data_IF_899457102412
#
_entry.id   IF_899457102412
#
_cell.length_a   1.000
_cell.length_b   1.000
_cell.length_c   1.000
_cell.angle_alpha   90.00
_cell.angle_beta   90.00
_cell.angle_gamma   90.00
#
_symmetry.space_group_name_H-M   'P 1'
#
loop_
_entity.id
_entity.type
_entity.pdbx_description
1 polymer ?
#
# COMPACT_ATOMS: atom_id res chain seq x y z
N UNK A 1 -36.99 27.82 7.49
CA UNK A 1 -38.04 26.57 6.58
C UNK A 1 -36.42 26.12 6.28
N UNK A 2 -36.34 24.92 6.59
CA UNK A 2 -35.66 23.74 6.37
C UNK A 2 -36.12 22.93 5.82
N UNK A 3 -36.18 23.51 3.79
CA UNK A 3 -36.68 22.52 2.85
C UNK A 3 -35.74 21.44 2.91
N UNK A 4 -36.41 20.42 3.30
CA UNK A 4 -36.22 18.94 2.96
C UNK A 4 -36.18 18.54 1.91
N UNK A 5 -35.34 18.40 1.00
CA UNK A 5 -34.91 18.28 -0.55
C UNK A 5 -35.32 16.95 -0.24
N UNK A 6 -36.34 16.84 -0.95
CA UNK A 6 -36.70 15.11 -1.02
C UNK A 6 -36.28 14.88 -2.67
N UNK A 7 -34.95 14.04 -2.43
CA UNK A 7 -34.09 13.04 -3.70
C UNK A 7 -35.34 12.55 -4.66
N UNK A 8 -35.85 12.84 -5.12
CA UNK A 8 -36.34 12.09 -6.02
C UNK A 8 -35.84 10.72 -6.57
N UNK A 9 -36.60 9.19 -6.29
CA UNK A 9 -36.13 7.97 -6.21
C UNK A 9 -35.32 7.87 -7.54
N UNK A 10 -35.58 7.86 -8.21
CA UNK A 10 -34.84 8.06 -9.84
C UNK A 10 -33.13 8.06 -9.48
N UNK A 11 -33.45 9.49 -9.03
CA UNK A 11 -31.95 10.07 -8.42
C UNK A 11 -30.76 9.16 -7.56
N UNK A 12 -31.64 8.62 -6.22
CA UNK A 12 -31.24 7.95 -5.74
C UNK A 12 -30.84 6.45 -6.27
N UNK A 13 -31.69 5.97 -7.29
CA UNK A 13 -31.08 4.68 -7.79
C UNK A 13 -30.00 4.82 -8.65
N UNK A 14 -29.69 5.83 -9.73
CA UNK A 14 -28.74 6.46 -10.02
C UNK A 14 -27.43 6.39 -8.94
N UNK A 15 -27.50 7.05 -8.25
CA UNK A 15 -26.69 7.36 -7.16
C UNK A 15 -26.03 5.78 -6.81
N UNK A 16 -26.97 5.22 -6.24
CA UNK A 16 -26.88 3.30 -5.90
C UNK A 16 -26.12 2.50 -6.86
N UNK A 17 -26.50 2.74 -8.00
CA UNK A 17 -26.09 1.88 -9.10
C UNK A 17 -24.51 3.02 -9.77
N UNK A 18 -24.34 3.94 -9.01
CA UNK A 18 -22.59 4.70 -9.39
C UNK A 18 -21.68 3.80 -8.46
N UNK A 19 -21.94 3.89 -7.14
CA UNK A 19 -21.65 3.30 -6.21
C UNK A 19 -21.16 2.21 -6.09
N UNK A 20 -22.21 1.34 -6.85
CA UNK A 20 -22.10 -0.04 -6.82
C UNK A 20 -20.87 -0.56 -7.87
N UNK A 21 -21.24 0.15 -8.92
CA UNK A 21 -19.55 0.64 -10.05
C UNK A 21 -18.52 0.49 -9.45
N UNK A 22 -18.56 1.85 -9.07
CA UNK A 22 -17.10 2.18 -8.28
C UNK A 22 -16.42 0.58 -7.42
N UNK A 23 -17.30 0.45 -6.22
CA UNK A 23 -17.40 -0.48 -5.03
C UNK A 23 -16.57 -1.98 -5.94
N UNK A 24 -17.69 -2.43 -6.96
CA UNK A 24 -17.12 -3.76 -8.04
C UNK A 24 -15.35 -3.14 -8.33
N UNK A 25 -15.08 -1.94 -9.23
CA UNK A 25 -13.90 -1.49 -9.44
C UNK A 25 -12.82 -1.41 -8.69
N UNK A 26 -12.80 -1.17 -7.31
CA UNK A 26 -12.53 -1.07 -6.29
C UNK A 26 -11.73 -2.45 -5.84
N UNK A 27 -12.79 -3.72 -5.72
CA UNK A 27 -12.92 -5.16 -5.63
C UNK A 27 -11.80 -5.54 -6.72
N UNK A 28 -11.85 -5.42 -7.74
CA UNK A 28 -11.31 -6.29 -8.98
C UNK A 28 -10.23 -5.55 -9.14
N UNK A 29 -10.03 -4.73 -8.80
CA UNK A 29 -8.56 -3.85 -8.59
C UNK A 29 -7.34 -4.40 -7.25
N UNK A 30 -8.53 -4.42 -5.96
CA UNK A 30 -7.87 -5.48 -5.05
C UNK A 30 -7.55 -6.76 -4.79
N UNK A 31 -8.23 -7.08 -5.50
CA UNK A 31 -8.12 -8.80 -6.08
C UNK A 31 -7.05 -8.97 -7.12
N UNK A 32 -6.36 -8.71 -7.71
CA UNK A 32 -5.12 -8.61 -7.88
C UNK A 32 -4.23 -8.19 -7.63
N UNK A 33 -3.98 -7.53 -5.97
CA UNK A 33 -3.09 -7.89 -5.01
C UNK A 33 -3.28 -8.53 -3.31
N UNK A 34 -4.21 -9.03 -3.57
CA UNK A 34 -4.95 -9.91 -2.54
C UNK A 34 -3.62 -10.67 -2.00
N UNK A 35 -3.20 -11.90 -3.10
CA UNK A 35 -1.98 -12.88 -2.68
C UNK A 35 -0.71 -12.17 -2.30
N UNK A 36 -0.47 -10.84 -2.97
CA UNK A 36 0.52 -10.46 -1.91
C UNK A 36 0.35 -9.55 -0.87
N UNK A 37 -0.60 -9.13 -0.78
CA UNK A 37 -1.39 -8.86 0.84
C UNK A 37 -0.97 -9.39 1.78
N UNK A 38 -1.69 -10.86 1.52
CA UNK A 38 -2.14 -11.82 2.31
C UNK A 38 -0.70 -12.64 2.87
N UNK A 39 0.25 -13.00 2.14
CA UNK A 39 1.71 -13.03 1.94
C UNK A 39 2.22 -12.12 2.94
N UNK A 40 2.40 -10.83 2.59
CA UNK A 40 2.86 -9.61 3.32
C UNK A 40 2.49 -9.73 4.63
N UNK A 41 1.02 -10.10 5.01
CA UNK A 41 0.50 -10.07 6.06
C UNK A 41 1.42 -11.45 6.80
N UNK A 42 1.69 -12.45 6.39
CA UNK A 42 2.19 -13.59 7.46
C UNK A 42 3.60 -13.62 7.34
N UNK A 43 4.27 -12.51 6.43
CA UNK A 43 5.78 -12.40 6.79
C UNK A 43 6.26 -11.86 8.06
N UNK A 44 7.13 -12.40 8.87
CA UNK A 44 7.45 -12.67 10.09
C UNK A 44 9.17 -11.76 10.08
N UNK A 45 10.06 -10.99 10.29
CA UNK A 45 11.30 -10.69 9.92
C UNK A 45 12.18 -11.39 10.90
N UNK A 46 13.46 -11.82 11.07
CA UNK A 46 13.79 -12.98 12.03
C UNK A 46 14.56 -12.14 12.91
N UNK A 47 15.19 -10.67 12.60
CA UNK A 47 15.89 -9.62 13.01
C UNK A 47 15.98 -8.62 12.59
N UNK A 48 15.60 -7.27 13.45
CA UNK A 48 16.04 -6.08 12.29
C UNK A 48 16.41 -5.16 12.90
N UNK A 49 17.71 -4.78 12.22
CA UNK A 49 18.39 -3.41 12.40
C UNK A 49 18.45 -2.42 11.29
N UNK A 50 18.23 -2.72 9.98
CA UNK A 50 17.95 -1.56 9.10
C UNK A 50 16.99 -2.13 7.68
N UNK A 51 16.14 -1.31 7.03
CA UNK A 51 15.65 -1.51 5.96
C UNK A 51 15.84 -2.06 5.42
N UNK A 52 17.34 -2.08 5.09
CA UNK A 52 18.00 -2.74 3.53
C UNK A 52 17.86 -4.64 3.94
N UNK A 53 17.81 -4.83 5.24
CA UNK A 53 18.23 -6.03 5.41
C UNK A 53 16.41 -6.97 5.49
N UNK A 54 15.32 -5.68 6.03
CA UNK A 54 14.50 -6.12 6.02
C UNK A 54 13.49 -6.00 4.44
N UNK A 55 13.98 -5.45 3.69
CA UNK A 55 14.06 -5.62 2.39
C UNK A 55 14.39 -7.04 1.71
N UNK A 56 15.79 -7.07 2.03
CA UNK A 56 16.09 -8.58 1.58
C UNK A 56 15.53 -10.09 2.20
N UNK A 57 14.83 -9.85 2.89
CA UNK A 57 14.45 -11.09 4.08
C UNK A 57 12.50 -11.00 3.21
N UNK A 58 12.17 -9.50 2.96
CA UNK A 58 11.11 -9.85 2.74
C UNK A 58 11.15 -10.21 1.10
N UNK A 59 12.11 -9.87 0.16
CA UNK A 59 12.24 -10.07 -1.32
C UNK A 59 12.41 -12.15 -0.99
N UNK A 60 13.23 -12.50 -0.17
CA UNK A 60 13.19 -13.99 -0.20
C UNK A 60 12.17 -14.88 0.02
N UNK A 61 11.56 -14.42 0.81
CA UNK A 61 10.23 -14.53 1.61
C UNK A 61 9.17 -14.56 0.12
N UNK A 62 8.88 -13.39 -0.56
CA UNK A 62 8.04 -13.20 -1.37
C UNK A 62 8.48 -14.51 -2.60
N UNK A 63 9.90 -14.21 -3.10
CA UNK A 63 10.17 -15.08 -3.88
C UNK A 63 9.72 -16.59 -4.02
N UNK A 64 9.85 -17.52 -2.28
CA UNK A 64 9.43 -18.37 -1.85
C UNK A 64 7.74 -18.64 -2.14
N UNK A 65 6.95 -18.03 -1.71
CA UNK A 65 5.59 -17.69 -1.28
C UNK A 65 4.83 -17.79 -2.87
N UNK A 66 5.30 -16.73 -3.33
CA UNK A 66 4.82 -16.20 -4.55
C UNK A 66 5.86 -16.78 -6.28
N UNK A 67 6.17 -18.18 -5.88
CA UNK A 67 6.69 -18.76 -7.02
C UNK A 67 6.35 -18.53 -8.50
N UNK A 68 5.01 -18.25 -9.00
CA UNK A 68 4.56 -17.95 -9.68
C UNK A 68 4.34 -16.67 -10.92
N UNK A 69 5.07 -15.09 -9.49
CA UNK A 69 5.03 -14.11 -9.45
C UNK A 69 6.71 -13.59 -9.96
N UNK A 70 6.84 -12.72 -11.26
CA UNK A 70 8.21 -12.14 -11.42
C UNK A 70 8.52 -10.57 -10.06
N UNK A 71 9.63 -11.17 -9.60
CA UNK A 71 10.02 -10.24 -8.61
C UNK A 71 11.14 -9.69 -7.99
N UNK A 72 11.11 -8.52 -8.63
CA UNK A 72 12.87 -7.65 -8.81
C UNK A 72 13.10 -6.76 -7.41
N UNK A 73 14.55 -6.82 -7.41
CA UNK A 73 14.78 -5.30 -6.36
C UNK A 73 15.38 -4.69 -6.75
N UNK A 74 15.19 -3.37 -6.10
CA UNK A 74 16.24 -1.87 -6.57
C UNK A 74 15.71 -1.66 -8.07
N UNK A 75 14.10 -1.61 -8.62
CA UNK A 75 14.13 -1.80 -10.24
C UNK A 75 14.08 0.17 -10.03
N UNK A 76 14.49 0.64 -11.27
CA UNK A 76 14.13 1.92 -11.58
C UNK A 76 12.77 2.03 -12.28
N UNK A 77 11.91 3.05 -11.52
CA UNK A 77 10.76 3.71 -12.23
C UNK A 77 10.58 5.08 -11.47
N UNK A 78 10.13 5.71 -12.74
CA UNK A 78 10.30 7.22 -12.39
C UNK A 78 11.36 8.11 -12.30
N UNK A 79 12.60 7.38 -12.50
CA UNK A 79 14.03 8.36 -11.82
C UNK A 79 14.15 7.89 -10.24
N UNK A 80 13.41 7.25 -9.61
CA UNK A 80 13.47 6.50 -8.36
C UNK A 80 13.71 4.97 -8.57
N UNK A 81 14.30 4.32 -7.77
CA UNK A 81 14.33 3.02 -7.15
C UNK A 81 13.28 2.44 -6.23
N UNK A 82 12.30 1.67 -6.68
CA UNK A 82 11.51 0.84 -5.73
C UNK A 82 12.08 -0.26 -5.06
N UNK A 83 12.34 -0.31 -3.69
CA UNK A 83 12.45 -1.44 -2.99
C UNK A 83 12.28 -3.02 -3.39
N UNK A 84 11.25 -2.99 -3.64
CA UNK A 84 10.58 -4.18 -4.66
C UNK A 84 9.42 -4.12 -5.73
N UNK A 85 9.86 -4.89 -6.78
CA UNK A 85 8.59 -4.75 -8.11
C UNK A 85 8.37 -6.21 -8.23
N UNK A 86 6.92 -6.20 -8.61
CA UNK A 86 6.22 -7.59 -8.79
C UNK A 86 5.57 -7.59 -9.88
N UNK A 87 5.92 -8.32 -10.82
CA UNK A 87 5.13 -8.43 -12.46
C UNK A 87 5.43 -7.02 -13.09
N UNK A 88 6.03 -6.08 -12.81
CA UNK A 88 6.23 -5.37 -13.11
C UNK A 88 5.06 -3.63 -13.23
N UNK A 89 3.71 -4.49 -12.50
CA UNK A 89 2.94 -3.99 -12.47
C UNK A 89 2.69 -3.36 -10.71
N UNK A 90 3.30 -3.90 -8.94
CA UNK A 90 3.12 -3.29 -7.88
C UNK A 90 4.26 -3.83 -7.75
N UNK A 91 4.39 -2.38 -7.10
CA UNK A 91 5.71 -1.65 -5.89
C UNK A 91 5.45 -2.15 -4.49
N UNK A 92 6.77 -2.27 -4.09
CA UNK A 92 6.34 -2.38 -2.35
C UNK A 92 7.33 -1.10 -1.99
N UNK A 93 6.98 -0.75 -0.92
CA UNK A 93 8.34 0.35 -0.73
C UNK A 93 8.24 0.16 0.95
N UNK A 94 9.34 -0.41 1.61
CA UNK A 94 9.66 -0.68 2.51
C UNK A 94 10.24 0.61 3.48
N UNK A 95 9.35 0.77 5.01
CA UNK A 95 9.70 1.93 5.87
C UNK A 95 10.20 1.42 7.29
N UNK A 96 11.21 1.85 8.17
CA UNK A 96 11.13 1.29 9.33
C UNK A 96 11.16 3.12 9.82
N UNK A 97 9.71 3.89 9.48
CA UNK A 97 10.29 5.61 10.20
C UNK A 97 10.60 6.06 11.59
N UNK A 98 11.68 6.67 11.64
CA UNK A 98 12.22 7.13 12.79
C UNK A 98 11.28 8.60 13.16
N UNK A 99 10.82 9.64 12.11
CA UNK A 99 10.26 10.69 12.01
C UNK A 99 9.44 10.81 11.17
N UNK A 100 8.38 12.05 11.34
CA UNK A 100 7.30 12.25 9.97
C UNK A 100 8.22 12.69 9.17
N UNK A 101 9.46 13.51 9.29
CA UNK A 101 9.95 13.74 7.67
C UNK A 101 9.99 12.18 6.72
N UNK A 102 10.52 11.04 7.46
CA UNK A 102 10.45 10.13 7.14
C UNK A 102 8.94 9.80 6.07
N UNK A 103 8.68 9.79 6.99
CA UNK A 103 6.78 9.68 6.62
C UNK A 103 6.19 10.26 5.29
N UNK A 104 6.87 12.39 5.27
CA UNK A 104 6.33 12.71 4.24
C UNK A 104 7.25 12.46 2.82
N UNK A 105 8.29 12.11 2.89
CA UNK A 105 9.13 11.57 2.28
C UNK A 105 8.58 10.27 1.33
N UNK A 106 8.01 9.13 1.97
CA UNK A 106 7.12 8.19 1.59
C UNK A 106 5.75 8.74 0.47
N UNK A 107 5.10 10.24 1.38
CA UNK A 107 4.54 10.40 0.81
C UNK A 107 4.53 10.74 -0.96
N UNK A 108 5.98 11.25 -1.21
CA UNK A 108 6.92 11.84 -2.43
C UNK A 108 7.07 10.61 -3.57
N UNK A 109 7.43 9.78 -2.64
CA UNK A 109 8.04 8.41 -3.38
C UNK A 109 6.51 7.83 -3.80
N UNK A 110 5.75 7.26 -3.26
CA UNK A 110 4.22 6.74 -3.41
C UNK A 110 4.02 7.99 -4.49
N UNK A 111 3.66 9.25 -4.81
CA UNK A 111 3.06 9.87 -5.63
C UNK A 111 3.56 9.56 -6.74
N UNK A 112 5.35 9.84 -6.94
CA UNK A 112 5.55 9.08 -8.07
C UNK A 112 5.17 7.85 -8.78
N UNK A 113 5.42 6.88 -7.68
CA UNK A 113 5.33 5.43 -8.04
C UNK A 113 3.96 5.42 -9.12
N UNK A 114 2.83 5.49 -8.40
CA UNK A 114 1.39 5.42 -8.42
C UNK A 114 1.37 6.13 -9.70
N UNK A 115 2.25 6.73 -10.67
CA UNK A 115 2.27 7.17 -12.23
C UNK A 115 2.76 5.97 -13.19
N UNK A 116 3.58 4.78 -12.75
CA UNK A 116 3.61 4.32 -13.55
C UNK A 116 3.24 2.71 -12.99
N UNK A 117 2.91 2.50 -11.89
CA UNK A 117 2.60 1.11 -11.33
C UNK A 117 1.11 1.15 -11.25
N UNK A 118 0.71 -0.47 -11.04
CA UNK A 118 -0.95 -0.50 -10.84
C UNK A 118 -1.15 -0.16 -9.74
N UNK A 119 -0.19 -0.67 -8.95
CA UNK A 119 -0.35 -0.67 -7.59
C UNK A 119 1.05 -0.08 -6.34
N UNK A 120 0.53 0.65 -5.64
CA UNK A 120 1.90 1.04 -4.46
C UNK A 120 1.64 0.36 -3.02
N UNK A 121 2.49 -0.60 -2.31
CA UNK A 121 2.38 -1.37 -1.59
C UNK A 121 3.20 -1.08 -0.01
N UNK A 122 2.97 0.37 0.26
CA UNK A 122 3.97 0.88 1.47
C UNK A 122 3.89 -0.07 2.80
N UNK A 123 5.42 -0.91 3.04
CA UNK A 123 5.21 -1.54 4.14
C UNK A 123 5.73 -0.67 4.59
N UNK A 124 5.23 -0.55 6.38
CA UNK A 124 5.77 0.21 7.20
C UNK A 124 5.96 -0.66 8.82
N UNK A 125 7.32 -0.79 9.37
CA UNK A 125 8.07 -0.99 10.51
C UNK A 125 7.56 0.17 11.50
N UNK A 126 6.78 -0.18 12.62
CA UNK A 126 6.79 1.04 13.23
C UNK A 126 6.83 0.46 15.03
N UNK A 127 7.44 1.23 15.63
CA UNK A 127 7.07 1.10 17.21
C UNK A 127 6.35 2.12 17.07
N UNK A 128 5.78 1.68 18.16
CA UNK A 128 4.20 2.49 18.92
C UNK A 128 4.23 4.08 19.29
N UNK A 129 5.37 4.57 19.30
CA UNK A 129 5.84 5.98 19.81
C UNK A 129 5.86 7.14 19.15
N UNK A 130 5.00 7.91 19.10
CA UNK A 130 5.22 9.35 18.78
C UNK A 130 5.24 9.61 17.07
N UNK A 131 4.36 8.71 16.23
CA UNK A 131 4.16 8.75 14.38
C UNK A 131 2.83 8.95 14.71
N UNK A 132 2.16 9.95 13.91
CA UNK A 132 0.84 9.95 13.19
C UNK A 132 0.54 9.41 12.02
N UNK A 133 0.77 7.92 12.30
CA UNK A 133 0.50 7.03 11.42
C UNK A 133 -0.85 6.52 10.58
N UNK A 134 -1.74 7.00 11.70
CA UNK A 134 -3.31 7.37 11.59
C UNK A 134 -3.50 7.79 10.34
N UNK A 135 -3.27 9.24 10.76
CA UNK A 135 -3.64 10.34 9.45
C UNK A 135 -2.44 9.76 8.47
N UNK A 136 -1.41 9.52 8.80
CA UNK A 136 -0.38 9.50 7.74
C UNK A 136 -1.05 8.19 6.35
N UNK A 137 -1.19 7.36 7.03
CA UNK A 137 -2.08 5.86 5.94
C UNK A 137 -3.38 6.81 5.14
N UNK A 138 -4.47 6.89 6.18
CA UNK A 138 -5.60 8.17 5.64
C UNK A 138 -5.02 8.85 4.44
N UNK A 139 -4.19 9.65 4.50
CA UNK A 139 -3.97 10.74 3.42
C UNK A 139 -3.21 9.84 2.40
N UNK A 140 -2.33 8.80 2.59
CA UNK A 140 -2.05 7.64 1.30
C UNK A 140 -2.86 6.66 0.92
N UNK A 141 -3.79 6.25 1.26
CA UNK A 141 -4.86 5.23 1.30
C UNK A 141 -6.06 5.95 0.32
N UNK A 142 -6.13 7.90 0.37
CA UNK A 142 -7.38 7.77 -1.09
C UNK A 142 -6.65 7.90 -2.13
N UNK A 143 -5.62 7.16 -2.90
CA UNK A 143 -5.11 7.05 -3.87
C UNK A 143 -5.95 5.60 -3.69
N UNK A 144 -6.95 5.39 -4.71
CA UNK A 144 -6.96 3.85 -4.78
C UNK A 144 -6.22 2.99 -5.39
N UNK A 145 -4.82 3.08 -5.44
CA UNK A 145 -3.68 2.63 -6.21
C UNK A 145 -2.94 1.77 -4.90
N UNK A 146 -3.08 2.41 -3.86
CA UNK A 146 -1.88 2.43 -2.73
C UNK A 146 -2.77 1.63 -1.27
N UNK A 147 -2.08 0.51 -1.24
CA UNK A 147 -2.56 -0.19 -0.02
C UNK A 147 -1.54 -0.30 1.09
N UNK A 148 -1.45 0.47 2.31
CA UNK A 148 -0.51 0.55 3.06
C UNK A 148 -0.81 -0.80 3.89
N UNK A 149 0.39 -1.48 4.35
CA UNK A 149 0.36 -2.50 5.89
C UNK A 149 1.70 -1.96 6.55
N UNK A 150 0.44 -2.01 7.61
CA UNK A 150 1.94 -1.79 9.39
C UNK A 150 1.78 -3.13 9.88
N UNK A 151 3.43 -3.01 10.10
CA UNK A 151 3.83 -4.31 10.87
C UNK A 151 4.39 -3.60 11.80
N UNK A 152 4.48 -4.33 13.23
CA UNK A 152 4.75 -4.19 14.56
C UNK A 152 6.13 -4.93 14.43
N UNK A 153 7.67 -4.41 14.96
CA UNK A 153 8.50 -5.20 14.52
C UNK A 153 8.74 -6.06 16.11
N UNK A 154 9.22 -7.09 16.06
CA UNK A 154 8.92 -7.83 17.29
C UNK A 154 9.90 -7.20 18.65
N UNK A 155 9.14 -7.32 19.60
CA UNK A 155 9.82 -6.53 21.01
C UNK A 155 11.01 -7.34 21.56
N UNK A 156 12.05 -7.41 21.66
CA UNK A 156 13.49 -7.93 22.49
C UNK A 156 12.81 -8.08 23.29
#
# INVERSE_FOLDING_TARGET
>A
MCVRGQLPYSELVDEVEKYAKELEKKRRKFDKIKDVVDVIHEFQPIKEKKEKDLQLQLYQYLTAKLHKRTIETEKTIGGYKIDISIDDKIGIEIKYPKSNSDLQRLVGQIAVYSKYLDYVLPVIFAKKRSLDLVNFIYEIEKNDNVKAIVKKPEED
#
